data_IF_380478220564
#
_entry.id   IF_380478220564
#
_cell.length_a   1.000
_cell.length_b   1.000
_cell.length_c   1.000
_cell.angle_alpha   90.00
_cell.angle_beta   90.00
_cell.angle_gamma   90.00
#
_symmetry.space_group_name_H-M   'P 1'
#
loop_
_entity.id
_entity.type
_entity.pdbx_description
1 polymer ?
#
# COMPACT_ATOMS: atom_id res chain seq x y z
N UNK A 1 -0.69 -9.65 -4.17
CA UNK A 1 0.60 -10.59 -3.91
C UNK A 1 1.85 -9.49 -3.93
N UNK A 2 2.44 -9.72 -2.98
CA UNK A 2 3.96 -9.23 -2.20
C UNK A 2 5.18 -9.03 -3.15
N UNK A 3 6.04 -8.20 -3.03
CA UNK A 3 7.43 -8.97 -4.03
C UNK A 3 7.90 -9.88 -3.48
N UNK A 4 8.04 -11.24 -4.80
CA UNK A 4 8.96 -12.36 -4.15
C UNK A 4 10.45 -11.93 -3.57
N UNK A 5 10.90 -10.82 -3.65
CA UNK A 5 12.30 -10.56 -2.72
C UNK A 5 11.94 -10.15 -1.30
N UNK A 6 11.45 -11.18 -0.62
CA UNK A 6 11.01 -9.84 0.77
C UNK A 6 10.14 -11.75 2.00
N UNK A 7 10.24 -11.23 2.81
CA UNK A 7 10.14 -12.45 4.03
C UNK A 7 9.30 -12.01 4.65
N UNK A 8 8.53 -12.54 6.24
CA UNK A 8 8.37 -12.66 7.14
C UNK A 8 9.42 -12.33 8.23
N UNK A 9 9.58 -11.55 8.84
CA UNK A 9 10.63 -11.57 10.48
C UNK A 9 9.95 -10.61 11.28
N UNK A 10 10.13 -11.58 12.55
CA UNK A 10 10.00 -11.38 13.73
C UNK A 10 10.45 -9.77 14.29
N UNK A 11 9.77 -8.45 13.97
CA UNK A 11 10.40 -7.15 14.49
C UNK A 11 10.89 -6.72 15.97
N UNK A 12 9.18 -6.63 16.32
CA UNK A 12 9.40 -6.60 18.14
C UNK A 12 8.71 -6.70 18.79
N UNK A 13 8.36 -7.16 19.98
CA UNK A 13 7.26 -7.33 21.07
C UNK A 13 5.58 -6.35 20.69
N UNK A 14 6.29 -5.10 20.09
CA UNK A 14 5.21 -4.19 20.13
C UNK A 14 4.88 -4.04 18.52
N UNK A 15 5.49 -4.44 17.66
CA UNK A 15 5.07 -4.53 16.40
C UNK A 15 4.55 -5.99 15.80
N UNK A 16 5.02 -6.98 16.21
CA UNK A 16 4.62 -8.33 16.46
C UNK A 16 5.80 -8.95 14.88
N UNK A 17 5.18 -9.09 13.44
CA UNK A 17 5.60 -9.57 12.24
C UNK A 17 5.93 -8.56 11.29
N UNK A 18 6.48 -8.44 10.31
CA UNK A 18 6.71 -7.43 9.54
C UNK A 18 7.37 -8.06 8.61
N UNK A 19 6.87 -7.23 6.84
CA UNK A 19 7.63 -8.22 5.78
C UNK A 19 9.56 -7.00 5.77
N UNK A 20 10.27 -7.72 5.49
CA UNK A 20 11.46 -7.22 5.27
C UNK A 20 12.35 -7.75 4.21
N UNK A 21 13.04 -6.82 3.25
CA UNK A 21 13.54 -7.91 1.67
C UNK A 21 14.73 -8.41 2.05
N UNK A 22 14.80 -8.99 1.63
CA UNK A 22 15.88 -10.52 1.61
C UNK A 22 16.89 -9.87 0.22
N UNK A 23 16.52 -9.21 -0.41
CA UNK A 23 17.76 -8.26 -1.65
C UNK A 23 17.61 -7.36 -1.83
N UNK A 24 18.33 -6.33 -2.40
CA UNK A 24 18.21 -4.51 -2.87
C UNK A 24 16.82 -5.12 -3.75
N UNK A 25 16.12 -3.86 -3.42
CA UNK A 25 14.68 -3.82 -4.10
C UNK A 25 14.81 -1.92 -4.94
N UNK A 26 15.49 -2.05 -6.14
CA UNK A 26 15.32 -0.60 -6.47
C UNK A 26 13.94 0.02 -6.54
N UNK A 27 14.11 2.05 -6.19
CA UNK A 27 13.56 2.84 -6.25
C UNK A 27 12.64 2.40 -7.34
N UNK A 28 11.22 2.74 -7.88
CA UNK A 28 10.09 2.35 -8.91
C UNK A 28 10.09 0.88 -9.23
N UNK A 29 10.59 -0.36 -8.19
CA UNK A 29 9.93 -1.55 -8.43
C UNK A 29 8.49 -1.29 -7.43
N UNK A 30 7.66 -2.60 -8.31
CA UNK A 30 6.46 -2.52 -7.85
C UNK A 30 6.09 -3.62 -6.79
N UNK A 31 6.34 -3.26 -5.53
CA UNK A 31 6.36 -3.54 -4.33
C UNK A 31 5.65 -4.82 -3.80
N UNK A 32 3.77 -4.45 -4.63
CA UNK A 32 2.92 -5.01 -4.22
C UNK A 32 1.42 -5.39 -5.07
N UNK A 33 0.82 -5.71 -5.67
CA UNK A 33 -0.06 -5.40 -6.91
C UNK A 33 -1.35 -6.63 -6.30
N UNK A 34 -2.54 -5.84 -6.17
CA UNK A 34 -4.02 -6.26 -6.31
C UNK A 34 -4.35 -7.85 -6.78
N UNK A 35 -4.25 -9.08 -6.79
CA UNK A 35 -4.21 -9.69 -7.42
C UNK A 35 -5.66 -10.75 -7.29
N UNK A 36 -5.56 -11.76 -8.24
CA UNK A 36 -6.80 -12.86 -8.15
C UNK A 36 -7.09 -13.25 -6.50
N UNK A 37 -6.20 -13.78 -5.87
CA UNK A 37 -6.21 -14.53 -4.45
C UNK A 37 -6.56 -13.02 -3.44
N UNK A 38 -6.40 -11.74 -3.93
CA UNK A 38 -6.58 -11.43 -2.55
C UNK A 38 -8.27 -11.24 -2.43
N UNK A 39 -8.75 -10.89 -1.24
CA UNK A 39 -10.19 -11.04 -0.97
C UNK A 39 -11.01 -9.57 -0.35
N UNK A 40 -12.20 -9.19 -1.71
CA UNK A 40 -13.07 -8.28 -1.35
C UNK A 40 -13.87 -8.06 -0.50
N UNK A 41 -14.67 -7.67 0.61
CA UNK A 41 -15.59 -7.99 1.82
C UNK A 41 -16.18 -6.27 1.67
N UNK A 42 -17.77 -6.12 1.14
CA UNK A 42 -18.10 -5.08 1.53
C UNK A 42 -18.40 -4.78 2.79
N UNK A 43 -18.68 -3.53 3.58
CA UNK A 43 -19.37 -3.57 4.44
C UNK A 43 -20.10 -3.57 5.04
N UNK A 44 -21.87 -4.30 4.67
CA UNK A 44 -22.57 -5.24 4.68
C UNK A 44 -22.22 -6.90 4.81
N UNK A 45 -21.13 -7.36 4.15
CA UNK A 45 -20.72 -8.87 4.05
C UNK A 45 -19.89 -9.16 5.60
N UNK A 46 -18.81 -7.48 5.70
CA UNK A 46 -17.99 -8.02 7.09
C UNK A 46 -19.11 -7.30 8.13
N UNK A 47 -19.86 -6.80 8.28
CA UNK A 47 -21.21 -7.00 8.95
C UNK A 47 -22.46 -7.66 9.88
N UNK A 48 -22.30 -8.68 8.22
CA UNK A 48 -22.86 -9.71 8.36
C UNK A 48 -21.60 -10.90 9.45
N UNK A 49 -20.79 -10.86 8.76
CA UNK A 49 -19.59 -11.89 9.56
C UNK A 49 -19.63 -12.47 11.16
N UNK A 50 -19.54 -13.45 11.32
CA UNK A 50 -18.97 -14.03 13.05
C UNK A 50 -18.05 -12.62 13.51
N UNK A 51 -17.99 -12.56 14.81
CA UNK A 51 -17.12 -11.84 15.30
C UNK A 51 -15.20 -11.93 15.26
N UNK A 52 -15.34 -13.56 14.67
CA UNK A 52 -14.06 -14.15 14.59
C UNK A 52 -13.34 -13.47 13.54
N UNK A 53 -14.22 -13.83 12.42
CA UNK A 53 -13.87 -13.07 10.76
C UNK A 53 -13.84 -11.17 10.76
N UNK A 54 -14.47 -10.55 11.42
CA UNK A 54 -14.21 -9.69 11.78
C UNK A 54 -12.94 -8.92 12.37
N UNK A 55 -12.53 -9.69 13.84
CA UNK A 55 -11.12 -9.06 14.08
C UNK A 55 -10.29 -9.61 13.09
N UNK A 56 -9.94 -10.64 12.31
CA UNK A 56 -9.25 -11.10 11.29
C UNK A 56 -9.19 -9.72 10.25
N UNK A 57 -10.51 -9.49 9.96
CA UNK A 57 -10.69 -8.72 8.73
C UNK A 57 -10.11 -7.03 9.13
N UNK A 58 -10.30 -6.52 10.35
CA UNK A 58 -9.93 -5.52 11.29
C UNK A 58 -8.31 -4.97 11.38
N UNK A 59 -7.85 -6.54 11.45
CA UNK A 59 -5.98 -6.47 11.84
C UNK A 59 -5.43 -6.57 10.79
N UNK A 60 -6.45 -7.47 8.86
CA UNK A 60 -5.33 -7.50 8.53
C UNK A 60 -5.55 -7.05 7.09
N UNK A 61 -6.95 -5.82 6.95
CA UNK A 61 -6.96 -5.50 5.49
C UNK A 61 -7.10 -4.28 5.36
N UNK A 62 -7.02 -3.35 4.25
CA UNK A 62 -7.10 -1.89 4.27
C UNK A 62 -8.26 -1.62 3.54
N UNK A 63 -8.85 -0.30 3.60
CA UNK A 63 -10.11 -0.32 2.89
C UNK A 63 -9.67 0.55 1.65
N UNK A 64 -10.59 0.50 0.74
CA UNK A 64 -10.33 1.04 -0.49
C UNK A 64 -11.28 1.76 -0.73
N UNK A 65 -11.20 2.64 -1.89
CA UNK A 65 -12.21 4.06 -2.16
C UNK A 65 -13.38 3.83 -2.24
N UNK A 66 -14.37 2.41 -2.39
CA UNK A 66 -15.14 2.24 -2.19
C UNK A 66 -16.00 1.73 -0.90
N UNK A 67 -15.10 2.05 0.05
CA UNK A 67 -15.32 1.46 1.50
C UNK A 67 -15.45 -0.04 1.24
N UNK A 68 -14.66 -0.93 0.46
CA UNK A 68 -14.58 -2.14 1.30
C UNK A 68 -12.98 -3.11 1.55
N UNK A 69 -13.29 -3.74 2.01
CA UNK A 69 -12.29 -4.33 3.13
C UNK A 69 -11.20 -5.10 1.92
N UNK A 70 -10.28 -4.83 2.02
CA UNK A 70 -9.57 -5.91 1.31
C UNK A 70 -8.15 -6.38 1.72
N UNK A 71 -8.76 -8.20 1.89
CA UNK A 71 -7.99 -8.68 2.81
C UNK A 71 -6.86 -9.39 1.84
N UNK A 72 -5.23 -8.94 2.09
CA UNK A 72 -3.87 -9.59 1.38
C UNK A 72 -3.65 -11.55 1.38
N UNK A 73 -4.02 -12.30 0.78
CA UNK A 73 -4.27 -13.03 1.01
C UNK A 73 -2.61 -13.73 1.26
N UNK A 74 -1.68 -13.63 1.15
CA UNK A 74 -0.31 -13.68 1.12
C UNK A 74 0.90 -12.37 2.15
N UNK A 75 2.32 -12.45 2.21
CA UNK A 75 2.51 -11.87 4.02
C UNK A 75 2.32 -10.76 3.37
N UNK A 76 1.78 -10.08 2.30
CA UNK A 76 1.76 -8.27 2.23
C UNK A 76 0.50 -7.61 3.41
N UNK A 77 -0.37 -9.15 4.10
CA UNK A 77 -1.42 -8.79 4.98
C UNK A 77 -0.45 -8.00 6.50
N UNK A 78 1.41 -8.42 6.14
CA UNK A 78 2.52 -7.84 7.02
C UNK A 78 2.90 -6.82 7.42
N UNK A 79 2.78 -5.61 6.28
CA UNK A 79 3.43 -4.69 6.00
C UNK A 79 2.90 -3.49 7.11
N UNK A 80 3.73 -2.67 7.66
CA UNK A 80 3.45 -2.35 9.06
C UNK A 80 3.62 -1.09 8.41
N UNK A 81 3.21 0.13 9.71
CA UNK A 81 2.98 1.39 9.29
C UNK A 81 4.11 2.39 9.45
N UNK A 82 4.57 2.75 8.77
CA UNK A 82 5.96 3.83 9.41
C UNK A 82 5.34 5.18 8.47
N UNK A 83 5.89 6.65 9.43
CA UNK A 83 5.73 7.75 8.90
C UNK A 83 6.87 8.16 7.64
N UNK A 84 8.15 7.39 7.43
CA UNK A 84 9.10 7.38 6.66
C UNK A 84 8.87 5.81 5.63
N UNK A 85 7.73 5.68 5.55
CA UNK A 85 7.20 4.37 4.58
C UNK A 85 7.76 4.72 3.25
N UNK A 86 8.38 3.21 2.75
CA UNK A 86 9.43 3.10 1.42
C UNK A 86 8.58 2.22 0.28
N UNK A 87 7.04 2.39 0.69
CA UNK A 87 6.34 1.64 -0.43
C UNK A 87 5.25 2.59 -0.51
N UNK A 88 4.55 3.09 -1.18
CA UNK A 88 3.04 3.78 -1.38
C UNK A 88 2.49 3.21 -2.63
N UNK A 89 1.16 3.30 -1.93
CA UNK A 89 -0.26 2.52 -2.91
C UNK A 89 -0.41 3.97 -4.67
N UNK A 90 -0.48 3.18 -5.28
CA UNK A 90 -0.93 4.04 -6.19
C UNK A 90 -2.61 3.80 -6.67
N UNK A 91 -3.34 4.89 -7.53
CA UNK A 91 -4.74 4.39 -8.03
C UNK A 91 -4.78 3.01 -8.80
N UNK A 92 -3.87 2.34 -9.22
CA UNK A 92 -3.92 1.30 -10.05
C UNK A 92 -3.48 0.04 -9.64
N UNK A 93 -3.73 -0.22 -8.69
CA UNK A 93 -4.29 -1.56 -7.77
C UNK A 93 -2.77 -1.93 -7.61
N UNK A 94 -1.39 -1.38 -7.65
CA UNK A 94 -0.40 -1.82 -7.01
C UNK A 94 0.31 -0.62 -6.25
N UNK A 95 1.61 -1.21 -5.79
CA UNK A 95 1.98 -0.44 -5.11
C UNK A 95 3.61 -0.30 -5.66
N UNK A 96 4.14 0.95 -5.28
CA UNK A 96 5.50 1.02 -5.57
C UNK A 96 6.57 1.19 -4.59
N UNK A 97 8.59 1.25 -4.51
CA UNK A 97 9.33 1.22 -3.92
C UNK A 97 9.23 2.78 -4.81
N UNK A 98 9.35 3.90 -3.11
CA UNK A 98 9.12 5.03 -3.45
C UNK A 98 10.72 5.99 -3.24
N UNK A 99 11.89 4.69 -3.05
CA UNK A 99 13.18 4.92 -2.70
C UNK A 99 13.64 3.45 -2.88
N UNK A 100 15.18 3.23 -3.12
CA UNK A 100 15.78 2.36 -2.63
C UNK A 100 15.36 1.52 -1.49
N UNK A 101 15.54 -0.10 -1.35
CA UNK A 101 15.47 -0.76 -0.17
C UNK A 101 15.94 -1.57 -0.41
N UNK A 102 17.41 -1.77 0.65
CA UNK A 102 18.14 -2.02 1.00
C UNK A 102 17.52 -4.27 1.90
N UNK A 103 18.54 -4.77 1.85
CA UNK A 103 18.57 -6.24 2.66
C UNK A 103 18.68 -6.12 3.75
N UNK A 104 17.10 -6.81 4.64
CA UNK A 104 17.13 -7.07 5.82
C UNK A 104 15.79 -5.57 6.14
N UNK A 105 15.51 -4.52 5.38
CA UNK A 105 14.82 -3.35 5.71
C UNK A 105 13.47 -3.84 5.85
N UNK A 106 12.86 -3.59 6.55
CA UNK A 106 11.53 -3.49 6.26
C UNK A 106 10.80 -2.55 4.92
N UNK A 107 9.58 -3.25 4.37
CA UNK A 107 8.39 -2.66 3.75
C UNK A 107 7.79 -2.18 4.37
N UNK A 108 6.91 -1.04 4.12
CA UNK A 108 6.20 -0.07 5.11
C UNK A 108 5.92 0.83 4.60
N UNK A 109 4.60 1.07 4.71
CA UNK A 109 3.07 1.74 4.14
C UNK A 109 3.28 2.89 5.38
N UNK A 110 2.72 4.01 4.63
CA UNK A 110 1.97 5.00 5.42
C UNK A 110 0.53 4.96 5.63
N UNK A 111 0.34 4.37 7.11
CA UNK A 111 -1.62 4.13 6.85
C UNK A 111 -2.48 5.23 6.70
N UNK A 112 -1.85 6.68 6.31
CA UNK A 112 -2.54 7.73 6.33
C UNK A 112 -3.45 7.51 5.07
N UNK A 113 -3.21 6.84 3.96
CA UNK A 113 -3.32 6.40 2.84
C UNK A 113 -4.41 5.51 2.54
N UNK A 114 -4.66 4.78 3.76
CA UNK A 114 -5.04 3.31 3.85
C UNK A 114 -6.47 3.31 4.22
N UNK A 115 -7.55 4.43 4.32
CA UNK A 115 -8.84 4.88 5.20
C UNK A 115 -8.98 4.04 6.10
N UNK A 116 -8.06 4.15 7.29
CA UNK A 116 -8.45 3.53 8.32
C UNK A 116 -9.67 4.54 9.26
N UNK A 117 -10.13 3.31 10.23
CA UNK A 117 -11.74 3.95 10.82
C UNK A 117 -11.39 5.11 11.79
N UNK A 118 -10.28 4.62 12.96
CA UNK A 118 -10.37 4.96 14.03
C UNK A 118 -8.56 6.17 13.88
N UNK A 119 -7.96 6.74 14.76
CA UNK A 119 -6.65 7.98 14.38
C UNK A 119 -6.48 6.55 15.66
N UNK A 120 -4.88 6.34 15.25
CA UNK A 120 -3.88 5.87 15.88
C UNK A 120 -2.57 6.45 16.14
N UNK A 121 -1.82 6.10 17.48
CA UNK A 121 -0.50 7.00 17.60
C UNK A 121 0.69 5.80 17.12
N UNK A 122 0.92 6.00 15.85
CA UNK A 122 2.46 5.60 15.34
C UNK A 122 3.68 5.26 16.55
N UNK A 123 4.58 4.33 15.71
CA UNK A 123 5.70 4.17 16.62
C UNK A 123 7.03 5.92 16.75
N UNK A 124 7.64 6.11 17.11
CA UNK A 124 8.19 7.01 17.35
C UNK A 124 9.16 7.04 16.37
N UNK A 125 9.19 7.65 15.36
CA UNK A 125 10.47 7.50 13.91
C UNK A 125 11.22 8.60 14.19
N UNK A 126 11.10 10.09 15.48
CA UNK A 126 11.29 11.06 14.95
C UNK A 126 11.03 12.06 14.33
N UNK A 127 9.57 11.29 13.72
CA UNK A 127 9.58 12.37 12.68
C UNK A 127 7.98 13.78 13.63
N UNK A 128 7.55 14.69 12.89
CA UNK A 128 6.90 15.04 13.52
C UNK A 128 5.50 14.91 13.75
N UNK A 129 4.75 14.11 12.25
CA UNK A 129 3.60 13.61 12.54
C UNK A 129 3.57 12.58 13.78
N UNK A 130 2.92 12.49 14.31
CA UNK A 130 3.06 10.73 15.54
C UNK A 130 1.57 10.31 15.74
N UNK A 131 0.79 10.81 14.84
CA UNK A 131 -0.61 10.23 15.18
C UNK A 131 -1.25 10.15 13.19
N UNK A 132 -2.05 8.96 13.01
CA UNK A 132 -2.74 8.83 11.83
C UNK A 132 -4.17 9.17 11.85
N UNK A 133 -4.59 10.16 11.08
CA UNK A 133 -5.87 9.86 10.78
C UNK A 133 -6.71 9.50 9.34
N UNK A 134 -8.19 9.53 10.12
CA UNK A 134 -8.85 8.93 9.12
C UNK A 134 -8.43 9.75 7.30
N UNK A 135 -8.86 11.18 7.42
CA UNK A 135 -8.71 12.11 6.54
C UNK A 135 -7.15 12.51 6.00
N UNK A 136 -6.06 11.83 6.59
CA UNK A 136 -4.79 11.99 6.58
C UNK A 136 -4.24 12.32 5.22
N UNK A 137 -5.13 11.42 3.99
CA UNK A 137 -4.91 11.36 2.82
C UNK A 137 -5.76 12.30 1.79
N UNK A 138 -6.09 13.63 2.42
CA UNK A 138 -6.55 14.74 1.84
C UNK A 138 -5.63 15.76 2.29
N UNK A 139 -4.56 15.01 3.39
CA UNK A 139 -3.79 16.54 3.44
C UNK A 139 -2.40 16.23 2.96
N UNK A 140 -1.76 15.14 2.45
CA UNK A 140 -0.80 14.44 2.39
C UNK A 140 -0.72 14.01 0.65
N UNK A 141 -1.65 13.82 0.42
CA UNK A 141 -1.90 13.26 -0.78
C UNK A 141 -0.69 13.95 -2.25
N UNK A 142 -0.26 15.09 -1.77
CA UNK A 142 0.26 15.91 -3.16
C UNK A 142 2.43 15.61 -2.38
N UNK A 143 2.34 15.45 -0.94
CA UNK A 143 3.62 14.75 -0.96
C UNK A 143 3.36 13.38 -1.52
N UNK A 144 2.81 12.48 -1.54
CA UNK A 144 2.78 11.07 -2.11
C UNK A 144 2.83 11.21 -3.20
N UNK A 145 2.12 11.55 -3.89
CA UNK A 145 2.16 12.35 -5.51
C UNK A 145 3.38 12.36 -5.97
N UNK A 146 4.23 13.44 -5.27
CA UNK A 146 5.45 13.58 -5.56
C UNK A 146 6.50 12.46 -5.20
N UNK A 147 6.26 12.04 -4.60
CA UNK A 147 7.23 11.00 -4.31
C UNK A 147 6.87 9.70 -5.14
N UNK A 148 5.40 9.49 -5.68
CA UNK A 148 5.45 8.49 -6.81
C UNK A 148 5.84 9.08 -8.12
N UNK A 149 5.70 10.25 -8.35
CA UNK A 149 6.24 11.05 -9.88
C UNK A 149 7.71 10.93 -9.81
N UNK A 150 8.68 11.06 -8.91
CA UNK A 150 9.72 10.59 -8.88
C UNK A 150 10.56 9.68 -9.16
N UNK A 151 9.76 8.36 -9.14
CA UNK A 151 10.20 7.28 -9.06
C UNK A 151 8.95 6.25 -9.95
N UNK A 152 8.39 7.00 -10.85
CA UNK A 152 6.93 5.72 -11.91
C UNK A 152 7.61 6.13 -12.58
N UNK A 153 8.87 6.82 -13.50
CA UNK A 153 9.31 6.52 -14.64
C UNK A 153 10.31 5.25 -14.71
N UNK A 154 10.48 4.70 -13.69
CA UNK A 154 11.55 3.70 -13.31
C UNK A 154 10.75 2.61 -13.80
N UNK A 155 9.46 2.08 -13.70
CA UNK A 155 8.59 0.78 -13.49
C UNK A 155 9.12 -0.02 -15.33
N UNK A 156 9.13 0.82 -16.57
CA UNK A 156 9.39 0.34 -17.34
C UNK A 156 11.10 -0.86 -17.46
N UNK A 157 11.70 0.50 -16.46
CA UNK A 157 13.64 0.35 -16.55
C UNK A 157 14.02 -1.05 -15.83
N UNK A 158 13.23 -1.14 -15.07
CA UNK A 158 13.36 -2.41 -14.06
C UNK A 158 12.83 -3.71 -14.70
N UNK A 159 13.21 -4.71 -14.28
CA UNK A 159 13.15 -6.03 -13.93
C UNK A 159 11.82 -6.40 -13.28
N UNK A 160 10.63 -6.41 -13.47
CA UNK A 160 9.09 -6.26 -12.87
C UNK A 160 8.65 -7.92 -12.33
N UNK A 161 9.00 -8.74 -11.16
CA UNK A 161 8.56 -9.70 -11.29
C UNK A 161 6.82 -10.33 -11.16
N UNK A 162 6.23 -8.71 -10.40
CA UNK A 162 5.26 -8.83 -10.15
C UNK A 162 3.81 -8.72 -11.25
N UNK A 163 4.84 -8.37 -12.68
CA UNK A 163 4.06 -7.92 -14.03
C UNK A 163 3.69 -8.77 -14.15
N UNK A 164 3.23 -9.97 -14.16
CA UNK A 164 2.49 -11.15 -14.99
C UNK A 164 1.03 -10.68 -14.22
N UNK A 165 0.88 -10.17 -13.12
CA UNK A 165 -0.27 -10.05 -12.26
C UNK A 165 -0.85 -8.84 -12.99
N UNK A 166 -0.54 -8.33 -13.69
CA UNK A 166 -0.72 -6.61 -14.05
C UNK A 166 -1.56 -7.31 -15.76
N UNK A 167 -2.67 -6.29 -15.95
CA UNK A 167 -3.24 -6.27 -16.92
C UNK A 167 -2.68 -5.77 -17.94
N UNK A 168 -2.48 -6.42 -19.13
CA UNK A 168 -1.89 -5.39 -20.16
C UNK A 168 -2.70 -4.16 -20.80
N UNK A 169 -3.85 -4.07 -20.55
CA UNK A 169 -4.28 -2.50 -20.99
C UNK A 169 -3.49 -2.03 -19.31
N UNK A 170 -3.34 -2.13 -18.46
CA UNK A 170 -2.78 -1.07 -17.18
C UNK A 170 -1.57 -1.11 -17.53
N UNK A 171 -0.50 -1.74 -17.98
CA UNK A 171 0.53 -1.91 -18.25
C UNK A 171 1.12 -0.35 -19.90
N UNK A 172 0.19 -0.58 -20.41
CA UNK A 172 -0.38 0.16 -21.31
C UNK A 172 -0.09 1.69 -21.53
N UNK A 173 -1.52 1.23 -20.45
CA UNK A 173 -1.77 3.09 -19.25
C UNK A 173 -0.04 3.16 -19.08
N UNK A 174 0.30 2.37 -18.24
CA UNK A 174 1.80 2.97 -17.50
C UNK A 174 3.04 3.44 -18.53
N UNK A 175 2.85 2.70 -19.63
CA UNK A 175 3.82 3.28 -20.63
C UNK A 175 3.27 4.43 -20.95
N UNK A 176 2.46 4.85 -21.41
CA UNK A 176 1.88 6.42 -22.03
C UNK A 176 1.97 7.35 -20.65
N UNK A 177 1.87 7.14 -19.61
CA UNK A 177 1.94 8.08 -18.87
C UNK A 177 3.79 8.31 -18.82
N UNK A 178 4.25 7.18 -18.52
CA UNK A 178 5.65 6.85 -18.97
C UNK A 178 6.54 8.09 -20.48
N UNK A 179 6.26 7.84 -21.43
CA UNK A 179 6.28 8.69 -22.51
C UNK A 179 5.39 9.96 -22.65
N UNK A 180 4.63 10.43 -21.27
CA UNK A 180 4.29 11.54 -21.32
C UNK A 180 3.11 12.37 -21.78
N UNK A 181 2.34 10.73 -22.74
CA UNK A 181 1.15 10.79 -23.33
C UNK A 181 -0.25 11.03 -22.57
N UNK A 182 -0.09 10.58 -21.29
CA UNK A 182 -1.45 10.71 -20.06
C UNK A 182 -0.69 11.50 -18.87
N UNK A 183 -1.32 11.95 -18.24
CA UNK A 183 -1.34 12.87 -17.04
C UNK A 183 -0.79 11.06 -15.99
N UNK A 184 -0.12 11.06 -14.80
CA UNK A 184 -0.29 10.36 -13.54
C UNK A 184 -1.54 10.81 -12.78
N UNK A 185 -1.87 9.76 -12.52
CA UNK A 185 -3.34 10.10 -11.13
C UNK A 185 -2.91 10.07 -10.18
N UNK A 186 -3.70 10.78 -9.21
CA UNK A 186 -2.97 11.27 -8.08
C UNK A 186 -3.73 10.08 -6.81
N UNK A 187 -2.85 9.69 -5.79
CA UNK A 187 -3.63 8.86 -4.50
C UNK A 187 -4.56 9.64 -3.74
N UNK A 188 -5.07 10.67 -4.23
CA UNK A 188 -6.26 11.30 -4.02
C UNK A 188 -7.17 10.48 -4.11
N UNK A 189 -7.39 9.68 -5.26
CA UNK A 189 -8.66 8.52 -5.51
C UNK A 189 -9.18 7.65 -5.25
N UNK A 190 -7.83 7.50 -3.98
CA UNK A 190 -7.97 6.35 -3.29
C UNK A 190 -8.77 6.89 -2.14
N UNK A 191 -8.75 7.73 -2.12
CA UNK A 191 -9.64 8.20 -0.64
C UNK A 191 -11.37 7.79 -0.90
N UNK A 192 -11.72 7.30 0.39
CA UNK A 192 -13.11 6.38 0.62
C UNK A 192 -13.50 7.90 1.48
N UNK A 193 -14.84 8.04 0.77
CA UNK A 193 -15.71 9.56 1.21
C UNK A 193 -16.61 8.61 2.35
N UNK A 194 -15.92 8.81 3.28
CA UNK A 194 -17.26 8.15 4.53
C UNK A 194 -18.68 8.98 4.35
N UNK A 195 -19.87 8.70 3.94
CA UNK A 195 -21.01 9.09 4.22
C UNK A 195 -21.21 9.48 5.87
N UNK A 196 -20.92 10.77 6.11
CA UNK A 196 -21.56 10.94 7.59
C UNK A 196 -22.93 10.64 7.91
N UNK A 197 -23.09 10.13 8.50
CA UNK A 197 -24.12 9.95 9.49
C UNK A 197 -24.77 10.74 10.44
#
# INVERSE_FOLDING_TARGET
MIHPKTKLKHISHEIGYGVVATEFIPAGTITWVLDRLDQEFSPDEFLSMESVYQDILDTYSFRNNKGNLILCWDNGRFVNHSFKSNCLSTVYDFEIAIRDIHPGEQLTDDYGYLNISEPFKGIDEGTKRKIVYPDDLLKYYKVWDKQIENVFGEIIKLDQPLRPLISDELWEKVNRIIKGEEEIDSIIHNYYKSESH
#
